data_IF_043662615524
#
_entry.id   IF_043662615524
#
_cell.length_a   1.000
_cell.length_b   1.000
_cell.length_c   1.000
_cell.angle_alpha   90.00
_cell.angle_beta   90.00
_cell.angle_gamma   90.00
#
_symmetry.space_group_name_H-M   'P 1'
#
loop_
_entity.id
_entity.type
_entity.pdbx_description
1 polymer ?
#
# COMPACT_ATOMS: atom_id res chain seq x y z
N UNK A 1 8.81 -16.99 7.44
CA UNK A 1 7.64 -16.02 6.76
C UNK A 1 7.77 -15.21 5.65
N UNK A 2 6.76 -15.24 4.84
CA UNK A 2 6.58 -14.84 3.78
C UNK A 2 5.54 -14.25 3.15
N UNK A 3 4.67 -13.49 4.01
CA UNK A 3 3.00 -13.38 4.34
C UNK A 3 3.04 -11.96 3.47
N UNK A 4 3.83 -11.10 2.77
CA UNK A 4 3.59 -9.60 2.06
C UNK A 4 2.99 -8.55 3.18
N UNK A 5 2.45 -7.58 3.16
CA UNK A 5 2.64 -6.23 3.30
C UNK A 5 1.39 -6.23 4.44
N UNK A 6 0.90 -5.08 4.64
CA UNK A 6 -0.05 -4.64 5.64
C UNK A 6 -0.96 -3.77 5.18
N UNK A 7 -1.22 -2.95 3.90
CA UNK A 7 -2.03 -2.56 3.20
C UNK A 7 -3.00 -2.47 3.26
N UNK A 8 -3.90 -3.65 4.01
CA UNK A 8 -5.18 -3.84 4.57
C UNK A 8 -5.76 -3.25 5.81
N UNK A 9 -4.57 -2.39 6.43
CA UNK A 9 -4.79 -1.30 7.52
C UNK A 9 -5.29 -0.26 7.17
N UNK A 10 -5.15 0.24 5.53
CA UNK A 10 -5.54 1.30 5.10
C UNK A 10 -6.83 1.64 4.18
N UNK A 11 -7.66 2.17 4.10
CA UNK A 11 -9.12 2.37 3.51
C UNK A 11 -8.91 2.04 1.82
N UNK A 12 -7.69 2.85 1.15
CA UNK A 12 -7.42 2.64 -0.24
C UNK A 12 -6.03 2.31 0.04
N UNK A 13 -5.72 1.41 -0.80
CA UNK A 13 -5.11 0.26 -0.70
C UNK A 13 -4.57 -0.23 -2.30
N UNK A 14 -3.92 -0.13 -2.93
CA UNK A 14 -3.45 -1.34 -4.19
C UNK A 14 -3.20 -2.83 -3.37
N UNK A 15 -2.79 -2.94 -2.35
CA UNK A 15 -2.67 -4.75 -2.13
C UNK A 15 -3.55 -5.86 -1.82
N UNK A 16 -3.68 -6.49 -2.05
CA UNK A 16 -4.68 -8.00 -1.77
C UNK A 16 -5.11 -8.01 -1.05
N UNK A 17 -6.25 -8.85 -0.37
CA UNK A 17 -7.04 -8.82 0.42
C UNK A 17 -6.36 -9.86 1.55
N UNK A 18 -4.83 -10.41 1.24
CA UNK A 18 -3.90 -11.01 2.11
C UNK A 18 -2.68 -10.13 3.07
N UNK A 19 -3.01 -8.46 2.33
CA UNK A 19 -2.45 -7.85 2.76
C UNK A 19 -2.68 -7.36 4.42
N UNK A 20 -2.45 -8.40 5.24
CA UNK A 20 -3.44 -8.10 6.91
C UNK A 20 -2.06 -7.99 7.72
N UNK A 21 -0.92 -8.08 7.41
CA UNK A 21 0.29 -8.01 8.26
C UNK A 21 0.73 -9.44 8.93
N UNK A 22 -0.08 -10.63 8.15
CA UNK A 22 -0.12 -11.56 9.69
C UNK A 22 1.46 -11.78 9.54
N UNK A 23 2.12 -12.16 8.85
CA UNK A 23 3.79 -12.32 9.19
C UNK A 23 4.02 -11.89 10.01
N UNK A 24 3.84 -10.19 10.18
CA UNK A 24 4.42 -9.35 11.22
C UNK A 24 3.97 -9.33 12.26
N UNK A 25 3.01 -10.06 12.85
CA UNK A 25 2.15 -10.02 13.94
C UNK A 25 2.64 -11.33 14.35
N UNK A 26 2.80 -12.31 13.96
CA UNK A 26 3.13 -13.52 14.54
C UNK A 26 4.73 -13.73 14.73
N UNK A 27 5.32 -13.04 13.80
CA UNK A 27 6.72 -12.53 14.29
C UNK A 27 6.95 -12.23 15.47
N UNK A 28 6.46 -10.46 15.73
CA UNK A 28 6.57 -9.91 16.66
C UNK A 28 5.61 -10.59 18.22
N UNK A 29 4.36 -11.41 17.78
CA UNK A 29 4.38 -11.97 18.87
C UNK A 29 5.10 -13.65 19.84
N UNK A 30 6.08 -13.93 18.60
CA UNK A 30 7.23 -14.96 18.98
C UNK A 30 8.12 -14.21 19.45
N UNK A 31 8.53 -12.83 19.79
CA UNK A 31 9.28 -12.15 19.94
C UNK A 31 10.47 -11.34 19.57
N UNK A 32 10.12 -11.62 17.79
CA UNK A 32 11.04 -11.12 16.77
C UNK A 32 10.60 -9.40 16.83
N UNK A 33 11.82 -8.61 16.74
CA UNK A 33 11.54 -7.27 16.69
C UNK A 33 11.31 -6.92 14.94
N UNK A 34 10.59 -5.52 15.44
CA UNK A 34 9.89 -5.20 14.26
C UNK A 34 10.43 -4.18 14.26
N UNK A 35 10.92 -3.42 12.93
CA UNK A 35 11.72 -1.64 12.41
C UNK A 35 11.44 -1.35 11.41
N UNK A 36 11.49 -0.12 11.30
CA UNK A 36 10.97 0.84 10.61
C UNK A 36 9.59 0.89 9.93
N UNK A 37 8.71 0.59 10.42
CA UNK A 37 7.01 0.08 10.60
C UNK A 37 6.51 1.36 9.76
N UNK A 38 7.05 3.22 10.34
CA UNK A 38 6.58 4.13 9.83
C UNK A 38 6.71 4.54 8.60
N UNK A 39 7.69 3.55 7.69
CA UNK A 39 7.57 3.91 6.60
C UNK A 39 6.76 3.06 5.52
N UNK A 40 5.85 3.65 5.42
CA UNK A 40 4.97 3.29 4.52
C UNK A 40 5.16 4.03 3.25
N UNK A 41 4.99 3.32 2.07
CA UNK A 41 5.21 3.49 0.43
C UNK A 41 3.82 3.90 0.12
N UNK A 42 3.08 5.24 -0.26
CA UNK A 42 1.94 5.30 -0.94
C UNK A 42 2.05 5.39 -2.50
N UNK A 43 1.50 4.99 -3.00
CA UNK A 43 1.59 4.94 -4.71
C UNK A 43 0.90 6.14 -5.18
N UNK A 44 1.40 7.60 -5.78
CA UNK A 44 0.38 8.56 -5.95
C UNK A 44 -0.91 8.56 -7.02
N UNK A 45 -0.99 7.73 -7.87
CA UNK A 45 -2.18 7.50 -8.43
C UNK A 45 -2.05 5.87 -8.35
N UNK A 46 -3.58 5.81 -7.76
CA UNK A 46 -4.50 4.72 -7.35
C UNK A 46 -5.52 5.19 -8.29
N UNK A 47 -6.96 4.38 -8.52
CA UNK A 47 -8.19 4.57 -8.50
C UNK A 47 -9.05 5.10 -7.49
N UNK A 48 -9.52 6.11 -7.60
CA UNK A 48 -10.29 6.87 -6.64
C UNK A 48 -12.33 6.43 -6.61
N UNK A 49 -12.43 6.04 -8.20
CA UNK A 49 -14.18 5.96 -8.43
C UNK A 49 -14.05 4.68 -9.54
N UNK A 50 -15.11 3.64 -9.91
CA UNK A 50 -16.02 3.52 -8.41
C UNK A 50 -15.52 2.86 -7.08
N UNK A 51 -16.09 2.96 -6.53
CA UNK A 51 -16.11 2.60 -5.09
C UNK A 51 -15.23 0.88 -5.04
N UNK A 52 -16.02 0.50 -6.02
CA UNK A 52 -15.72 -1.34 -6.10
C UNK A 52 -14.21 -1.39 -6.53
N UNK A 53 -13.61 0.11 -7.11
CA UNK A 53 -11.98 -0.22 -7.82
C UNK A 53 -11.06 0.50 -6.73
N UNK A 54 -11.80 1.17 -6.17
CA UNK A 54 -10.44 1.79 -4.95
C UNK A 54 -9.69 1.56 -5.32
N UNK A 55 -8.42 2.21 -5.09
CA UNK A 55 -7.08 2.18 -4.70
C UNK A 55 -6.47 1.45 -5.62
N UNK A 56 -6.95 0.48 -6.88
CA UNK A 56 -6.35 0.07 -7.91
C UNK A 56 -4.79 0.55 -8.49
N UNK A 57 -4.36 -0.11 -8.62
CA UNK A 57 -3.18 1.14 -9.04
C UNK A 57 -3.62 1.61 -10.58
N UNK A 58 -2.68 2.84 -10.90
CA UNK A 58 -2.64 3.35 -12.26
C UNK A 58 -1.09 3.67 -12.17
N UNK A 59 -0.55 2.86 -13.24
CA UNK A 59 0.93 2.98 -13.18
C UNK A 59 1.32 4.26 -13.87
N UNK A 60 2.96 4.22 -13.03
CA UNK A 60 3.66 5.85 -13.57
C UNK A 60 3.69 5.68 -15.19
N UNK A 61 3.73 4.56 -15.92
CA UNK A 61 3.56 4.87 -17.25
C UNK A 61 2.78 6.17 -17.82
N UNK A 62 1.20 6.06 -17.44
CA UNK A 62 0.75 7.45 -17.64
C UNK A 62 1.26 8.52 -17.76
N UNK A 63 1.92 8.98 -16.60
CA UNK A 63 2.62 10.11 -16.34
C UNK A 63 3.98 10.02 -17.26
N UNK A 64 4.32 9.01 -17.57
CA UNK A 64 5.96 8.83 -18.28
C UNK A 64 5.35 9.28 -19.87
N UNK A 65 4.38 8.84 -20.29
CA UNK A 65 3.35 8.82 -21.63
C UNK A 65 3.14 10.47 -21.88
N UNK A 66 3.19 11.18 -20.80
CA UNK A 66 2.66 12.45 -20.81
C UNK A 66 1.61 12.92 -20.26
N UNK A 67 0.79 12.05 -18.91
CA UNK A 67 -0.27 12.33 -18.10
C UNK A 67 -0.02 13.43 -17.38
N UNK A 68 -0.57 14.22 -17.26
CA UNK A 68 -0.37 15.30 -16.42
C UNK A 68 -1.38 15.45 -15.38
N UNK A 69 -1.42 16.23 -13.91
CA UNK A 69 -2.14 15.83 -12.67
C UNK A 69 -2.68 17.48 -12.62
N UNK A 70 -3.77 17.63 -12.48
CA UNK A 70 -4.60 18.82 -12.24
C UNK A 70 -5.65 18.51 -10.95
N UNK A 71 -5.77 19.58 -10.59
CA UNK A 71 -6.94 19.57 -9.69
C UNK A 71 -8.78 19.89 -10.05
N UNK A 72 -9.74 20.29 -9.23
CA UNK A 72 -11.09 20.36 -9.72
C UNK A 72 -10.81 21.91 -10.46
N UNK A 73 -10.17 22.89 -10.41
CA UNK A 73 -9.75 24.00 -11.15
C UNK A 73 -9.39 23.30 -12.76
N UNK A 74 -9.18 22.82 -13.15
CA UNK A 74 -8.51 22.39 -13.81
C UNK A 74 -6.70 22.69 -13.84
N UNK A 75 -6.35 23.36 -12.85
CA UNK A 75 -4.85 23.79 -12.78
C UNK A 75 -3.99 22.59 -12.61
N UNK A 76 -2.74 22.43 -13.45
CA UNK A 76 -1.34 21.51 -13.33
C UNK A 76 -0.42 22.27 -12.03
N UNK A 77 -1.15 21.57 -10.65
CA UNK A 77 -0.42 22.24 -9.83
C UNK A 77 1.20 21.53 -9.66
N UNK A 78 1.54 20.97 -10.26
CA UNK A 78 3.05 20.08 -9.69
C UNK A 78 3.78 20.83 -10.11
N UNK A 79 3.71 22.04 -10.83
CA UNK A 79 4.76 23.02 -11.24
C UNK A 79 5.31 23.97 -10.08
N UNK A 80 3.92 24.02 -9.21
CA UNK A 80 3.96 24.92 -7.81
C UNK A 80 4.81 24.74 -7.03
N UNK A 81 5.17 22.95 -6.95
CA UNK A 81 6.19 22.51 -5.82
C UNK A 81 7.17 21.50 -5.75
N UNK A 82 8.08 21.93 -6.73
CA UNK A 82 9.29 21.30 -7.09
C UNK A 82 10.61 21.96 -6.09
N UNK A 83 10.72 20.49 -4.94
CA UNK A 83 11.77 21.08 -4.04
C UNK A 83 13.11 20.92 -4.89
N UNK A 84 13.65 22.46 -3.56
CA UNK A 84 14.88 22.77 -4.63
C UNK A 84 16.14 21.70 -5.05
N UNK A 85 16.84 20.47 -4.57
CA UNK A 85 17.34 19.61 -4.29
C UNK A 85 16.78 19.12 -5.91
N UNK A 86 15.96 19.27 -6.28
CA UNK A 86 15.19 18.29 -7.54
C UNK A 86 15.08 19.57 -8.88
N UNK A 87 14.71 20.77 -8.44
CA UNK A 87 15.50 21.91 -9.35
C UNK A 87 16.34 21.46 -10.54
N UNK A 88 17.28 21.12 -10.06
CA UNK A 88 18.18 20.87 -11.83
C UNK A 88 17.81 19.97 -12.50
N UNK A 89 17.31 19.04 -12.23
CA UNK A 89 16.46 17.75 -12.71
C UNK A 89 15.22 17.72 -13.30
N UNK A 90 14.05 18.92 -12.88
CA UNK A 90 13.06 18.79 -13.39
C UNK A 90 13.00 20.52 -14.32
N UNK A 91 11.82 19.50 -15.13
CA UNK A 91 11.47 20.68 -16.18
C UNK A 91 10.63 22.51 -15.39
N UNK A 92 11.17 23.19 -16.09
CA UNK A 92 10.94 24.60 -15.59
C UNK A 92 9.69 24.98 -16.04
N UNK A 93 9.23 23.99 -16.85
CA UNK A 93 7.91 24.68 -18.16
C UNK A 93 7.11 23.69 -18.36
N UNK A 94 5.82 23.26 -19.34
CA UNK A 94 5.00 22.02 -19.53
C UNK A 94 5.68 21.92 -20.75
N UNK A 95 6.39 22.88 -21.61
CA UNK A 95 7.42 22.19 -23.27
C UNK A 95 8.27 21.57 -23.18
N UNK A 96 9.01 21.87 -21.73
CA UNK A 96 10.13 21.36 -21.52
C UNK A 96 9.81 19.74 -21.16
N UNK A 97 8.82 19.56 -19.95
CA UNK A 97 8.33 18.41 -19.86
C UNK A 97 7.56 17.20 -20.56
N UNK A 98 6.89 18.12 -21.53
CA UNK A 98 6.81 17.01 -23.16
C UNK A 98 7.52 16.73 -23.86
N UNK A 99 8.44 17.56 -24.09
CA UNK A 99 9.84 17.27 -25.17
C UNK A 99 10.45 16.12 -24.43
N UNK A 100 10.81 16.11 -23.06
CA UNK A 100 11.36 14.97 -22.27
C UNK A 100 10.59 13.75 -22.47
N UNK A 101 9.06 13.38 -21.99
CA UNK A 101 8.25 12.21 -22.50
C UNK A 101 8.62 11.96 -24.01
N UNK A 102 9.23 12.80 -25.45
CA UNK A 102 8.59 12.28 -26.74
C UNK A 102 10.39 12.13 -26.76
N UNK A 103 11.22 11.42 -25.71
CA UNK A 103 12.87 11.15 -25.58
C UNK A 103 13.78 12.60 -25.86
N UNK A 104 13.81 13.30 -25.54
CA UNK A 104 14.85 14.39 -26.03
C UNK A 104 15.67 14.87 -24.86
N UNK A 105 16.70 13.65 -24.92
CA UNK A 105 17.63 13.73 -23.88
C UNK A 105 18.17 15.54 -23.03
N UNK A 106 18.00 16.42 -23.73
CA UNK A 106 18.24 17.97 -23.24
C UNK A 106 17.44 18.00 -22.69
N UNK A 107 16.27 17.74 -22.32
CA UNK A 107 14.46 18.23 -21.30
C UNK A 107 15.14 17.65 -20.54
N UNK A 108 14.44 18.12 -19.53
CA UNK A 108 14.19 18.10 -17.59
C UNK A 108 13.05 17.39 -17.76
N UNK A 109 12.91 15.99 -17.20
CA UNK A 109 12.00 15.57 -16.42
C UNK A 109 10.71 16.27 -16.08
N UNK A 110 9.52 16.16 -16.22
CA UNK A 110 7.79 16.95 -15.85
C UNK A 110 8.46 16.55 -14.41
N UNK A 111 7.48 17.32 -13.49
CA UNK A 111 7.01 17.40 -12.43
C UNK A 111 6.62 16.35 -11.72
N UNK A 112 5.60 15.63 -12.54
CA UNK A 112 5.02 14.39 -12.25
C UNK A 112 5.66 13.50 -12.15
N UNK A 113 7.13 13.30 -12.41
CA UNK A 113 7.67 12.08 -12.26
C UNK A 113 8.67 12.22 -10.98
N UNK A 114 8.61 13.31 -10.44
CA UNK A 114 9.28 13.31 -9.37
C UNK A 114 8.52 11.67 -8.53
N UNK A 115 9.50 11.99 -7.10
CA UNK A 115 9.47 11.01 -6.05
C UNK A 115 7.94 10.59 -5.49
N UNK A 116 7.93 8.99 -5.64
CA UNK A 116 6.18 8.87 -5.40
C UNK A 116 5.76 9.43 -3.68
N UNK A 117 6.76 9.88 -3.10
CA UNK A 117 6.32 10.23 -1.84
C UNK A 117 5.66 11.70 -1.97
N UNK A 118 6.56 12.41 -3.12
CA UNK A 118 6.63 13.85 -3.42
C UNK A 118 5.12 14.14 -3.79
N UNK A 119 4.97 13.32 -5.13
CA UNK A 119 3.47 13.53 -5.59
C UNK A 119 2.21 13.08 -4.77
N UNK A 120 2.45 12.37 -3.99
CA UNK A 120 1.56 11.99 -3.40
C UNK A 120 1.63 13.26 -2.28
N UNK A 121 2.23 13.97 -1.80
CA UNK A 121 1.71 15.39 -0.78
C UNK A 121 1.48 16.23 -1.60
N UNK A 122 1.45 16.66 -2.85
CA UNK A 122 1.12 17.82 -3.49
C UNK A 122 -0.29 17.06 -3.79
N UNK A 123 -0.65 16.12 -4.17
CA UNK A 123 -2.08 15.63 -4.13
C UNK A 123 -3.00 15.99 -3.38
N UNK A 124 -2.78 15.10 -2.48
CA UNK A 124 -3.41 15.25 -0.62
C UNK A 124 -3.42 17.17 -0.45
N UNK A 125 -2.49 17.61 -0.41
CA UNK A 125 -2.43 19.13 -0.57
C UNK A 125 -3.69 20.24 -1.10
N UNK A 126 -3.80 19.69 -2.25
CA UNK A 126 -5.06 19.88 -3.14
C UNK A 126 -6.48 19.62 -2.81
N UNK A 127 -5.97 18.06 -2.03
CA UNK A 127 -7.64 17.70 -1.78
C UNK A 127 -8.00 18.28 -0.10
N UNK A 128 -7.01 18.61 0.51
CA UNK A 128 -7.32 19.45 1.93
C UNK A 128 -7.19 20.37 1.83
N UNK A 129 -6.68 21.38 0.65
CA UNK A 129 -7.09 22.86 0.03
C UNK A 129 -8.64 22.43 0.12
N UNK A 130 -9.51 21.69 -0.33
CA UNK A 130 -11.04 21.37 -1.38
C UNK A 130 -10.72 21.92 -2.81
N UNK A 131 -9.78 21.48 -3.13
CA UNK A 131 -9.47 21.72 -4.64
C UNK A 131 -9.72 20.17 -5.65
N UNK A 132 -9.57 19.19 -4.73
CA UNK A 132 -9.61 17.84 -5.30
C UNK A 132 -11.19 17.37 -6.26
N UNK A 133 -11.13 16.37 -6.82
CA UNK A 133 -11.78 15.80 -7.06
C UNK A 133 -13.39 15.29 -7.00
N UNK A 134 -14.37 15.14 -7.40
CA UNK A 134 -15.69 14.81 -6.76
C UNK A 134 -15.19 13.81 -5.42
N UNK A 135 -14.92 12.52 -6.28
CA UNK A 135 -14.41 11.28 -5.15
C UNK A 135 -13.09 11.46 -3.98
N UNK A 136 -12.90 12.97 -3.71
CA UNK A 136 -11.66 12.47 -2.64
C UNK A 136 -10.30 12.47 -3.68
N UNK A 137 -10.30 12.65 -4.78
CA UNK A 137 -8.84 12.45 -5.78
C UNK A 137 -8.46 13.70 -6.53
N UNK A 138 -7.63 13.56 -7.65
CA UNK A 138 -7.69 14.87 -8.67
C UNK A 138 -7.18 14.19 -9.89
N UNK A 139 -7.45 14.48 -10.64
CA UNK A 139 -7.66 14.49 -12.48
C UNK A 139 -6.01 13.68 -12.85
N UNK A 140 -6.02 13.08 -12.93
CA UNK A 140 -4.57 12.47 -14.24
C UNK A 140 -5.18 12.38 -16.03
N UNK A 141 -4.68 13.77 -16.29
CA UNK A 141 -4.84 13.88 -18.11
C UNK A 141 -4.13 13.47 -19.01
N UNK A 142 -4.15 12.04 -19.67
CA UNK A 142 -3.35 11.68 -20.45
C UNK A 142 -4.06 12.48 -21.88
N UNK A 143 -5.45 12.50 -22.23
CA UNK A 143 -6.40 13.23 -23.42
C UNK A 143 -5.55 14.34 -23.83
N UNK A 144 -5.10 15.25 -23.00
CA UNK A 144 -4.53 16.60 -23.10
C UNK A 144 -3.61 16.56 -24.28
N UNK A 145 -3.12 15.63 -24.46
CA UNK A 145 -1.53 15.29 -25.69
C UNK A 145 -2.13 15.14 -27.03
N UNK A 146 -3.61 14.88 -27.09
CA UNK A 146 -3.98 15.52 -29.10
C UNK A 146 -4.36 16.87 -28.83
N UNK A 147 -3.73 17.60 -28.08
CA UNK A 147 -3.00 18.79 -28.70
C UNK A 147 -1.73 18.89 -28.92
N UNK A 148 -0.94 18.10 -29.09
CA UNK A 148 0.40 17.69 -29.40
C UNK A 148 0.82 16.98 -30.77
N UNK A 149 -0.47 15.66 -30.73
CA UNK A 149 0.11 14.64 -31.46
C UNK A 149 -1.59 13.87 -32.17
N UNK A 150 -1.06 14.43 -33.61
CA UNK A 150 -2.54 13.85 -34.56
C UNK A 150 -2.54 12.91 -34.17
N UNK A 151 -2.06 12.18 -33.55
CA UNK A 151 -2.48 10.47 -33.64
C UNK A 151 -2.67 9.99 -32.21
N UNK A 152 -3.07 11.11 -31.36
CA UNK A 152 -2.70 10.83 -29.97
C UNK A 152 -3.23 9.19 -29.30
N UNK A 153 -4.71 8.89 -29.63
CA UNK A 153 -5.49 7.85 -29.30
C UNK A 153 -4.88 6.40 -29.92
N UNK A 154 -4.57 6.42 -31.05
CA UNK A 154 -3.71 5.58 -31.36
C UNK A 154 -2.70 5.26 -30.50
N UNK A 155 -1.79 6.28 -30.04
CA UNK A 155 -0.81 6.36 -29.40
C UNK A 155 -0.96 6.48 -27.84
N UNK A 156 -2.09 6.53 -27.03
CA UNK A 156 -2.56 6.38 -26.24
C UNK A 156 -2.92 4.54 -25.72
N UNK A 157 -3.76 3.79 -26.70
CA UNK A 157 -3.72 2.56 -26.45
C UNK A 157 -3.15 1.91 -26.80
N UNK A 158 -1.94 2.11 -27.61
CA UNK A 158 -0.28 1.48 -27.90
C UNK A 158 0.18 1.42 -26.79
N UNK A 159 0.60 2.32 -26.31
CA UNK A 159 1.56 3.02 -25.01
C UNK A 159 0.93 2.24 -23.70
N UNK A 160 -0.15 2.16 -23.36
CA UNK A 160 -0.69 2.25 -22.20
C UNK A 160 -1.97 0.85 -22.64
N UNK A 161 -2.10 -0.04 -22.85
CA UNK A 161 -3.25 -1.16 -23.28
C UNK A 161 -4.12 -1.04 -22.11
N UNK A 162 -3.28 -1.46 -21.29
CA UNK A 162 -3.69 -2.13 -19.73
C UNK A 162 -4.15 -1.37 -19.44
N UNK A 163 -4.35 -0.07 -19.18
CA UNK A 163 -4.77 1.31 -18.54
C UNK A 163 -6.30 1.83 -19.24
N UNK A 164 -5.96 1.59 -20.74
CA UNK A 164 -7.18 1.96 -21.89
C UNK A 164 -8.19 0.82 -21.20
N UNK A 165 -7.95 0.20 -21.24
CA UNK A 165 -9.02 -1.29 -20.99
C UNK A 165 -9.31 -1.38 -19.49
N UNK A 166 -8.22 -0.90 -18.37
CA UNK A 166 -8.86 -1.15 -16.90
C UNK A 166 -10.13 0.24 -17.03
N UNK A 167 -9.51 1.22 -17.23
CA UNK A 167 -10.49 2.49 -17.09
C UNK A 167 -11.61 2.46 -17.87
N UNK A 168 -11.52 1.69 -18.84
CA UNK A 168 -13.13 1.45 -20.02
C UNK A 168 -13.94 0.42 -19.23
N UNK A 169 -13.25 -0.61 -18.93
CA UNK A 169 -14.30 -2.01 -18.06
C UNK A 169 -14.68 -1.43 -17.44
N UNK A 170 -13.64 -1.21 -16.06
CA UNK A 170 -13.90 -0.82 -15.09
C UNK A 170 -14.38 0.49 -14.43
N UNK A 171 -14.01 1.54 -15.10
CA UNK A 171 -14.86 2.89 -14.59
C UNK A 171 -15.83 3.74 -15.74
N UNK A 172 -16.09 2.55 -16.83
CA UNK A 172 -16.26 2.99 -18.17
C UNK A 172 -15.97 4.54 -18.52
N UNK A 173 -14.86 4.90 -18.39
CA UNK A 173 -13.60 6.54 -18.99
C UNK A 173 -12.91 5.63 -20.21
N UNK A 174 -12.90 6.51 -20.83
CA UNK A 174 -12.13 6.66 -22.34
C UNK A 174 -11.04 7.86 -21.94
N UNK A 175 -9.78 6.64 -21.34
CA UNK A 175 -8.55 7.80 -21.23
C UNK A 175 -8.31 8.62 -22.04
N UNK A 176 -8.54 7.98 -23.57
CA UNK A 176 -8.12 9.09 -24.95
C UNK A 176 -8.89 10.24 -25.06
N UNK A 177 -10.09 10.49 -24.40
CA UNK A 177 -11.13 11.68 -23.96
C UNK A 177 -11.42 12.80 -22.99
N UNK A 178 -11.28 11.96 -21.86
CA UNK A 178 -11.46 12.58 -20.74
C UNK A 178 -10.80 11.83 -19.41
N UNK A 179 -10.23 12.91 -18.29
CA UNK A 179 -9.27 12.87 -17.47
C UNK A 179 -9.69 11.11 -16.40
N UNK A 180 -8.71 10.48 -16.31
CA UNK A 180 -8.86 9.68 -14.46
C UNK A 180 -9.02 10.45 -13.28
N UNK A 181 -9.89 9.95 -12.10
CA UNK A 181 -9.93 10.48 -11.07
C UNK A 181 -8.88 9.56 -10.12
N UNK A 182 -8.00 9.95 -9.45
CA UNK A 182 -6.59 8.98 -9.21
C UNK A 182 -6.40 9.59 -7.61
N UNK A 183 -5.71 8.96 -6.70
CA UNK A 183 -5.22 9.58 -5.86
C UNK A 183 -4.78 8.63 -4.92
N UNK A 184 -3.54 8.82 -4.18
CA UNK A 184 -2.69 8.07 -3.40
C UNK A 184 -3.15 6.76 -2.66
N UNK A 185 -2.79 5.82 -3.05
CA UNK A 185 -3.29 4.76 -2.47
C UNK A 185 -2.07 3.64 -1.76
N UNK A 186 -1.64 2.95 -0.68
CA UNK A 186 -1.07 2.28 -0.01
C UNK A 186 -0.99 1.13 -0.46
N UNK A 187 0.91 0.98 -1.09
CA UNK A 187 1.10 0.15 -1.85
C UNK A 187 2.27 -0.46 -1.36
N UNK A 188 3.19 0.05 -0.19
CA UNK A 188 4.38 -0.91 0.07
C UNK A 188 4.84 -0.32 1.25
N UNK A 189 4.87 -1.67 2.21
CA UNK A 189 5.48 -1.40 3.65
C UNK A 189 6.90 -1.59 3.62
N UNK A 190 7.80 -0.41 4.06
CA UNK A 190 9.88 -0.83 3.96
C UNK A 190 10.10 -1.17 5.21
N UNK A 191 8.87 -1.54 6.27
CA UNK A 191 9.03 -1.49 7.49
C UNK A 191 8.81 -3.01 7.94
N UNK A 192 8.90 -3.69 8.64
CA UNK A 192 8.79 -5.54 9.17
C UNK A 192 9.45 -6.05 9.88
N UNK A 193 9.65 -7.26 10.13
CA UNK A 193 10.67 -8.17 10.77
C UNK A 193 11.99 -7.79 10.68
N UNK A 194 13.16 -7.74 11.74
CA UNK A 194 14.02 -7.34 11.62
C UNK A 194 14.93 -8.69 11.60
N UNK A 195 15.71 -8.50 10.51
CA UNK A 195 16.53 -9.56 10.10
C UNK A 195 17.71 -9.63 9.73
N UNK A 196 18.62 -10.42 10.23
CA UNK A 196 20.34 -10.91 9.75
C UNK A 196 19.97 -10.45 7.75
N UNK A 197 21.46 -9.82 7.64
CA UNK A 197 21.26 -9.39 6.12
C UNK A 197 21.91 -10.73 5.31
N UNK A 198 22.55 -11.31 5.52
CA UNK A 198 22.96 -12.28 5.04
C UNK A 198 21.96 -14.06 5.71
N UNK A 199 21.57 -14.14 6.33
CA UNK A 199 20.60 -15.11 6.52
C UNK A 199 19.21 -15.38 6.65
N UNK A 200 18.57 -14.08 6.97
CA UNK A 200 17.41 -13.44 6.85
C UNK A 200 17.14 -14.33 7.99
N UNK A 201 17.48 -14.83 8.88
CA UNK A 201 16.97 -14.77 10.24
C UNK A 201 16.74 -13.80 11.41
N UNK A 202 15.32 -13.72 12.17
CA UNK A 202 14.84 -12.27 12.60
C UNK A 202 16.16 -13.08 14.10
N UNK A 203 15.53 -11.83 15.24
CA UNK A 203 15.86 -11.98 16.38
C UNK A 203 15.69 -13.02 17.20
N UNK A 204 15.00 -13.84 16.64
CA UNK A 204 14.14 -15.13 17.07
C UNK A 204 14.59 -16.64 16.77
N UNK A 205 15.66 -16.96 17.03
CA UNK A 205 16.40 -18.47 16.66
C UNK A 205 15.50 -19.25 15.64
N UNK A 206 15.56 -19.52 14.22
CA UNK A 206 15.27 -20.44 13.41
C UNK A 206 13.96 -19.64 13.15
N UNK A 207 13.45 -18.41 13.03
CA UNK A 207 12.72 -18.07 12.45
C UNK A 207 13.02 -16.80 11.14
N UNK A 208 12.46 -16.84 10.24
CA UNK A 208 13.39 -16.43 9.11
C UNK A 208 11.99 -15.52 8.36
N UNK A 209 12.31 -14.51 7.76
CA UNK A 209 11.74 -13.47 7.10
C UNK A 209 12.23 -12.98 5.83
N UNK A 210 11.48 -12.57 4.87
CA UNK A 210 11.87 -12.35 3.40
C UNK A 210 10.62 -11.39 2.65
N UNK A 211 10.93 -11.04 1.34
CA UNK A 211 9.83 -10.11 0.87
C UNK A 211 9.19 -9.02 1.92
N UNK A 212 8.25 -8.12 1.58
CA UNK A 212 7.67 -7.22 1.98
C UNK A 212 7.35 -7.85 3.64
N UNK A 213 7.41 -8.46 4.08
CA UNK A 213 7.67 -8.74 5.69
C UNK A 213 8.77 -8.47 5.90
N UNK A 214 9.29 -8.24 5.49
CA UNK A 214 11.02 -8.18 5.85
C UNK A 214 11.74 -6.94 5.49
N UNK A 215 12.36 -6.33 6.92
CA UNK A 215 12.65 -4.91 6.92
C UNK A 215 14.39 -5.10 6.49
N UNK A 216 14.59 -3.78 5.91
CA UNK A 216 15.79 -3.31 6.02
C UNK A 216 16.74 -3.29 4.92
N UNK A 217 16.21 -3.78 3.44
CA UNK A 217 15.96 -3.73 2.27
C UNK A 217 15.71 -2.41 1.70
N UNK A 218 15.02 -1.97 2.10
CA UNK A 218 14.64 -0.60 0.81
C UNK A 218 14.79 0.87 2.03
N UNK A 219 14.99 0.89 3.13
CA UNK A 219 15.27 1.82 3.94
C UNK A 219 14.25 2.95 3.80
N UNK A 220 13.79 4.00 3.53
CA UNK A 220 12.58 4.83 3.89
C UNK A 220 11.62 4.64 2.20
N UNK A 221 12.03 4.98 1.57
CA UNK A 221 11.12 4.57 0.22
C UNK A 221 11.89 3.76 -1.11
N UNK A 222 11.16 2.95 -1.27
CA UNK A 222 11.71 1.61 -2.51
C UNK A 222 11.13 2.14 -3.46
N UNK A 223 12.23 1.81 -4.14
CA UNK A 223 12.32 2.11 -5.45
C UNK A 223 11.25 1.10 -6.58
N UNK A 224 10.89 1.78 -7.68
CA UNK A 224 9.96 0.78 -8.51
C UNK A 224 10.65 -0.46 -9.12
N UNK A 225 10.13 -1.44 -8.91
CA UNK A 225 10.49 -2.67 -9.75
C UNK A 225 11.44 -3.62 -8.17
N UNK A 226 12.32 -2.80 -7.36
CA UNK A 226 12.43 -3.35 -6.34
C UNK A 226 12.75 -4.22 -5.91
N UNK A 227 10.94 -4.64 -5.02
CA UNK A 227 10.18 -5.69 -4.65
C UNK A 227 10.43 -7.09 -5.46
N UNK A 228 10.52 -6.70 -6.40
CA UNK A 228 10.71 -8.47 -7.38
C UNK A 228 11.83 -8.45 -7.27
N UNK A 229 13.22 -7.68 -7.18
CA UNK A 229 14.71 -8.55 -6.95
C UNK A 229 14.69 -8.76 -5.42
N UNK A 230 14.01 -8.36 -4.35
CA UNK A 230 14.14 -8.36 -3.59
C UNK A 230 13.51 -9.96 -2.94
N UNK A 231 12.36 -9.78 -3.49
CA UNK A 231 11.38 -11.52 -3.32
C UNK A 231 12.50 -12.73 -4.07
N UNK A 232 13.02 -12.60 -5.01
CA UNK A 232 14.05 -13.69 -5.69
C UNK A 232 15.21 -14.03 -4.63
N UNK A 233 15.95 -12.85 -4.57
CA UNK A 233 17.54 -12.87 -3.76
C UNK A 233 17.39 -13.03 -2.40
N UNK A 234 16.15 -12.73 -1.59
CA UNK A 234 16.23 -12.92 0.13
C UNK A 234 15.32 -13.77 0.46
N UNK A 235 14.71 -13.95 -0.49
CA UNK A 235 13.64 -15.66 -0.40
C UNK A 235 14.45 -16.78 -0.56
N UNK A 236 15.70 -16.94 -1.67
CA UNK A 236 16.25 -18.02 -1.65
C UNK A 236 17.28 -17.96 -0.18
N UNK A 237 17.95 -17.08 0.01
CA UNK A 237 18.64 -17.10 1.28
C UNK A 237 18.03 -17.33 2.14
N UNK A 238 16.74 -16.39 2.78
CA UNK A 238 16.05 -17.63 3.72
C UNK A 238 15.27 -18.46 3.69
N UNK A 239 15.37 -19.46 2.27
CA UNK A 239 15.20 -21.05 2.49
C UNK A 239 16.57 -22.06 2.81
N UNK A 240 17.46 -21.00 1.67
CA UNK A 240 18.44 -22.04 1.95
C UNK A 240 19.04 -21.64 3.82
N UNK A 241 19.39 -20.62 4.25
CA UNK A 241 19.68 -20.94 5.88
C UNK A 241 18.42 -21.37 6.21
N UNK A 242 17.54 -21.18 6.54
CA UNK A 242 16.10 -22.20 7.11
C UNK A 242 16.38 -23.59 7.12
N UNK A 243 16.99 -24.02 5.73
CA UNK A 243 17.06 -25.68 5.13
C UNK A 243 18.76 -26.43 6.26
N UNK A 244 19.39 -24.82 6.21
CA UNK A 244 21.08 -25.16 7.56
C UNK A 244 20.10 -25.61 8.69
N UNK A 245 19.90 -24.51 9.25
CA UNK A 245 19.33 -24.20 10.60
C UNK A 245 18.37 -25.75 11.03
N UNK A 246 17.17 -26.09 10.00
CA UNK A 246 16.73 -27.36 10.51
C UNK A 246 17.46 -28.68 10.43
N UNK A 247 18.59 -28.60 9.36
CA UNK A 247 19.49 -29.93 9.44
C UNK A 247 20.48 -29.76 11.20
N UNK A 248 20.69 -28.69 11.16
CA UNK A 248 21.79 -28.52 12.65
C UNK A 248 20.60 -28.67 13.78
N UNK A 249 19.28 -28.52 13.54
CA UNK A 249 18.58 -28.44 15.49
C UNK A 249 17.61 -29.60 14.94
N UNK A 250 17.53 -30.19 16.90
CA UNK A 250 16.36 -31.29 16.23
C UNK A 250 15.45 -30.94 16.55
N UNK A 251 14.03 -31.75 15.93
CA UNK A 251 12.46 -31.00 15.84
C UNK A 251 12.32 -30.59 17.45
N UNK A 252 11.21 -28.82 17.08
CA UNK A 252 11.17 -28.76 18.87
C UNK A 252 9.77 -29.71 18.73
N UNK A 253 9.62 -29.59 20.41
CA UNK A 253 8.67 -29.98 21.04
C UNK A 253 7.41 -29.20 21.02
N UNK A 254 6.53 -30.13 20.53
CA UNK A 254 5.17 -29.24 20.12
C UNK A 254 4.68 -29.26 21.80
N UNK A 255 4.31 -27.58 21.82
CA UNK A 255 3.47 -27.43 23.69
C UNK A 255 1.85 -27.73 22.84
N UNK A 256 1.67 -28.81 23.87
CA UNK A 256 -0.27 -29.07 22.76
C UNK A 256 -0.75 -28.24 23.87
N UNK A 257 -1.03 -27.77 24.64
CA UNK A 257 -1.46 -26.87 25.88
C UNK A 257 -1.18 -25.25 24.92
N UNK A 258 -0.70 -24.99 24.21
CA UNK A 258 -0.23 -23.79 23.55
C UNK A 258 -1.07 -23.68 22.30
N UNK A 259 -0.90 -24.95 21.63
CA UNK A 259 -2.09 -25.33 20.42
C UNK A 259 -3.73 -25.35 20.57
N UNK A 260 -3.72 -26.00 21.64
CA UNK A 260 -5.12 -25.51 22.14
C UNK A 260 -5.70 -24.52 22.40
N UNK A 261 -5.15 -23.45 23.18
CA UNK A 261 -5.65 -22.37 23.37
C UNK A 261 -5.58 -21.26 21.83
N UNK A 262 -4.21 -21.63 21.12
CA UNK A 262 -4.43 -20.98 19.68
C UNK A 262 -5.82 -21.73 18.94
N UNK A 263 -6.25 -23.19 18.91
CA UNK A 263 -7.73 -23.65 18.31
C UNK A 263 -8.74 -23.03 18.57
N UNK A 264 -8.62 -22.65 20.43
CA UNK A 264 -10.00 -22.30 21.29
C UNK A 264 -10.35 -20.80 20.87
N UNK A 265 -8.95 -19.58 20.58
CA UNK A 265 -9.25 -18.56 20.38
C UNK A 265 -9.13 -18.30 18.94
N UNK A 266 -8.97 -18.78 18.35
CA UNK A 266 -9.68 -18.73 16.54
C UNK A 266 -10.89 -19.37 16.43
N UNK A 267 -11.75 -20.09 17.48
CA UNK A 267 -13.01 -20.36 16.78
C UNK A 267 -13.79 -19.54 17.99
N UNK A 268 -13.06 -18.97 18.80
CA UNK A 268 -14.06 -17.96 19.48
C UNK A 268 -14.79 -17.05 18.72
N UNK A 269 -15.00 -16.41 17.82
CA UNK A 269 -15.72 -15.65 17.02
C UNK A 269 -17.28 -16.48 16.66
N UNK A 270 -17.54 -18.19 16.62
CA UNK A 270 -18.46 -18.93 16.37
C UNK A 270 -18.95 -18.97 17.55
N UNK A 271 -18.56 -19.02 18.76
CA UNK A 271 -19.24 -19.08 20.45
C UNK A 271 -20.20 -17.98 20.50
N UNK A 272 -19.48 -16.86 19.54
CA UNK A 272 -20.39 -15.48 19.78
C UNK A 272 -21.63 -15.28 19.30
N UNK A 273 -21.34 -15.97 17.57
CA UNK A 273 -22.12 -15.90 16.44
C UNK A 273 -22.81 -14.61 16.24
N UNK A 274 -24.03 -14.52 15.63
CA UNK A 274 -24.76 -13.13 15.18
C UNK A 274 -24.88 -12.19 16.69
N UNK A 275 -24.64 -12.42 17.53
CA UNK A 275 -24.45 -11.97 18.76
C UNK A 275 -23.40 -10.85 18.61
N UNK A 276 -22.36 -11.25 17.82
CA UNK A 276 -21.05 -10.53 18.35
C UNK A 276 -20.98 -9.76 17.54
N UNK A 277 -20.31 -8.43 17.66
CA UNK A 277 -19.97 -7.63 16.70
C UNK A 277 -19.43 -7.88 15.41
N UNK A 278 -20.07 -7.42 14.06
CA UNK A 278 -19.51 -7.67 12.65
C UNK A 278 -18.02 -6.91 12.61
N UNK A 279 -16.76 -8.33 12.54
CA UNK A 279 -15.67 -7.77 11.99
C UNK A 279 -15.44 -7.15 10.86
N UNK A 280 -16.23 -7.05 9.53
CA UNK A 280 -16.19 -6.08 9.06
C UNK A 280 -16.28 -4.75 9.17
N UNK A 281 -17.40 -4.77 10.28
CA UNK A 281 -17.63 -2.89 10.65
C UNK A 281 -16.13 -2.50 11.38
N UNK A 282 -15.76 -3.70 12.49
CA UNK A 282 -14.40 -2.87 12.78
C UNK A 282 -13.07 -2.86 12.33
N UNK A 283 -13.25 -3.46 11.01
CA UNK A 283 -12.21 -3.66 9.93
C UNK A 283 -12.01 -2.15 9.33
N UNK A 284 -13.45 -1.60 9.05
CA UNK A 284 -13.57 -0.61 8.12
C UNK A 284 -13.34 0.57 9.11
N UNK A 285 -13.99 0.91 10.38
CA UNK A 285 -13.22 1.71 11.39
C UNK A 285 -11.56 2.44 11.32
N UNK A 286 -11.14 0.90 11.78
CA UNK A 286 -9.65 1.01 11.82
C UNK A 286 -8.81 1.82 10.46
N UNK A 287 -9.36 1.10 9.24
CA UNK A 287 -9.08 1.52 7.98
C UNK A 287 -8.99 2.77 7.11
N UNK A 288 -10.41 3.58 8.52
CA UNK A 288 -11.18 4.90 8.23
C UNK A 288 -9.93 5.47 9.23
N UNK A 289 -9.38 5.00 10.16
CA UNK A 289 -8.94 5.50 11.65
C UNK A 289 -7.50 6.08 10.83
N UNK A 290 -6.64 4.82 10.25
CA UNK A 290 -5.34 4.89 9.38
C UNK A 290 -5.68 5.53 8.19
N UNK A 291 -6.23 5.79 7.63
CA UNK A 291 -6.37 6.98 6.57
C UNK A 291 -6.59 8.06 6.70
N UNK A 292 -6.88 8.65 7.60
CA UNK A 292 -6.79 9.99 8.44
C UNK A 292 -6.20 10.35 9.78
N UNK A 293 -5.53 9.80 9.98
CA UNK A 293 -5.03 10.10 11.40
C UNK A 293 -3.29 9.66 11.05
N UNK A 294 -3.15 8.44 10.54
CA UNK A 294 -1.36 7.91 10.10
C UNK A 294 -1.98 8.10 8.66
N UNK A 295 -1.82 8.53 7.94
CA UNK A 295 -1.86 9.33 6.41
C UNK A 295 -0.86 9.14 5.76
N UNK A 296 -0.29 10.07 4.93
CA UNK A 296 0.86 10.50 4.03
C UNK A 296 1.36 11.56 4.80
N UNK A 297 0.94 12.36 5.21
CA UNK A 297 1.49 13.50 6.13
C UNK A 297 1.21 12.91 8.04
N UNK A 298 1.77 12.70 9.19
CA UNK A 298 1.17 12.74 10.12
C UNK A 298 1.60 13.67 10.91
N UNK A 299 0.76 14.02 12.12
CA UNK A 299 0.97 14.64 13.39
C UNK A 299 0.86 13.86 14.91
N UNK A 300 1.59 14.69 15.22
CA UNK A 300 2.11 13.42 16.78
C UNK A 300 0.61 13.74 17.68
N UNK A 301 -0.21 15.12 17.73
CA UNK A 301 -1.58 14.94 17.75
C UNK A 301 -2.40 13.84 17.37
N UNK A 302 -2.48 13.71 16.01
CA UNK A 302 -3.29 12.73 15.36
C UNK A 302 -2.92 11.45 15.30
N UNK A 303 -1.59 11.19 15.99
CA UNK A 303 -1.02 9.53 16.01
C UNK A 303 -1.29 9.49 17.41
N UNK A 304 -1.50 9.89 18.29
CA UNK A 304 -1.59 9.75 19.61
C UNK A 304 -3.18 9.51 19.88
N UNK A 305 -4.14 10.47 19.32
CA UNK A 305 -5.59 9.86 18.86
C UNK A 305 -5.88 8.48 18.29
N UNK A 306 -4.93 8.00 17.38
CA UNK A 306 -5.03 7.16 16.94
C UNK A 306 -4.46 5.40 17.86
N UNK A 307 -3.62 5.59 18.34
CA UNK A 307 -3.11 4.67 19.36
C UNK A 307 -4.43 4.66 20.63
N UNK A 308 -4.81 5.86 20.82
CA UNK A 308 -5.93 5.56 21.51
C UNK A 308 -7.36 4.57 21.27
N UNK A 309 -7.88 5.46 19.70
CA UNK A 309 -8.72 4.76 19.32
C UNK A 309 -8.52 2.85 18.88
N UNK A 310 -6.95 2.99 18.44
CA UNK A 310 -6.52 1.18 18.08
C UNK A 310 -6.91 0.59 19.75
N UNK A 311 -6.80 0.88 21.06
CA UNK A 311 -7.60 0.16 21.76
C UNK A 311 -8.84 -0.28 22.04
N UNK A 312 -9.70 1.01 21.44
CA UNK A 312 -11.49 0.99 21.38
C UNK A 312 -11.24 -0.33 20.73
N UNK A 313 -10.90 -0.17 19.27
CA UNK A 313 -10.69 -1.09 18.25
C UNK A 313 -10.57 -2.75 18.98
N UNK A 314 -9.43 -2.85 19.69
CA UNK A 314 -9.37 -4.02 20.26
C UNK A 314 -9.88 -4.81 21.14
N UNK A 315 -10.65 -3.35 21.81
CA UNK A 315 -11.55 -4.19 22.84
C UNK A 315 -13.30 -4.81 22.02
N UNK A 316 -13.65 -3.93 20.69
CA UNK A 316 -14.73 -4.49 19.77
C UNK A 316 -14.04 -5.66 19.04
N UNK A 317 -12.65 -5.66 18.97
CA UNK A 317 -12.27 -6.97 17.90
C UNK A 317 -12.40 -8.44 18.83
N UNK A 318 -12.39 -7.89 20.30
CA UNK A 318 -12.41 -9.34 20.84
C UNK A 318 -13.82 -9.61 21.30
N UNK A 319 -14.95 -8.82 20.86
CA UNK A 319 -15.77 -9.23 20.93
C UNK A 319 -16.79 -9.52 19.14
N UNK A 320 -16.39 -9.76 18.44
CA UNK A 320 -16.49 -10.04 17.37
C UNK A 320 -17.15 -11.88 17.02
N UNK A 321 -18.44 -11.28 16.49
CA UNK A 321 -19.05 -12.40 16.34
C UNK A 321 -18.92 -13.07 14.96
N UNK A 322 -19.49 -14.24 14.09
CA UNK A 322 -19.36 -14.79 12.92
C UNK A 322 -20.19 -16.34 13.15
N UNK A 323 -21.11 -15.84 11.80
CA UNK A 323 -22.27 -17.03 11.82
C UNK A 323 -21.64 -18.23 10.61
N UNK A 324 -22.18 -19.03 10.48
CA UNK A 324 -22.19 -19.66 9.11
C UNK A 324 -21.25 -21.28 9.02
N UNK A 325 -20.67 -21.70 8.53
CA UNK A 325 -19.67 -23.10 8.01
C UNK A 325 -18.77 -22.68 8.54
N UNK A 326 -17.52 -23.07 8.67
CA UNK A 326 -16.02 -22.79 9.13
C UNK A 326 -15.50 -22.92 7.93
N UNK A 327 -15.87 -23.83 6.53
CA UNK A 327 -15.22 -24.07 5.50
C UNK A 327 -15.56 -22.20 4.72
N UNK A 328 -14.84 -21.98 3.84
CA UNK A 328 -15.19 -20.59 3.42
C UNK A 328 -15.80 -19.55 3.81
N UNK A 329 -15.56 -19.45 5.01
CA UNK A 329 -15.93 -18.38 6.12
C UNK A 329 -15.00 -17.26 5.92
N UNK A 330 -15.90 -15.99 4.75
CA UNK A 330 -14.81 -14.90 4.88
C UNK A 330 -15.29 -13.98 6.24
N UNK A 331 -16.15 -14.06 6.74
CA UNK A 331 -16.42 -13.28 8.22
C UNK A 331 -15.19 -13.72 9.36
N UNK A 332 -14.47 -14.81 9.42
CA UNK A 332 -14.16 -15.68 10.24
C UNK A 332 -12.63 -15.27 9.82
N UNK A 333 -12.51 -15.58 8.66
CA UNK A 333 -11.09 -14.71 8.21
C UNK A 333 -10.77 -13.08 8.73
N UNK A 334 -12.13 -12.09 7.89
CA UNK A 334 -12.07 -11.01 8.96
C UNK A 334 -11.54 -11.07 10.06
N UNK A 335 -12.17 -11.97 10.81
CA UNK A 335 -12.18 -12.02 12.01
C UNK A 335 -10.92 -12.12 12.79
N UNK A 336 -10.40 -12.88 12.23
CA UNK A 336 -8.43 -13.40 12.42
C UNK A 336 -7.56 -12.43 12.30
N UNK A 337 -8.21 -11.63 11.13
CA UNK A 337 -7.27 -10.64 10.59
C UNK A 337 -7.22 -9.84 11.26
N UNK A 338 -8.41 -9.10 11.86
CA UNK A 338 -8.53 -7.89 12.74
C UNK A 338 -7.19 -8.11 14.02
N UNK A 339 -7.06 -9.26 14.27
CA UNK A 339 -5.97 -9.25 15.80
C UNK A 339 -4.52 -8.42 15.24
N UNK A 340 -3.89 -9.04 13.68
CA UNK A 340 -3.01 -8.70 12.99
C UNK A 340 -2.83 -7.25 12.30
N UNK A 341 -4.16 -6.73 12.15
CA UNK A 341 -4.30 -5.53 11.77
C UNK A 341 -3.49 -4.55 12.53
N UNK A 342 -4.68 -4.82 14.07
CA UNK A 342 -4.65 -3.98 15.04
C UNK A 342 -3.41 -3.63 15.34
N UNK A 343 -2.47 -4.82 15.73
CA UNK A 343 -0.88 -5.21 16.18
C UNK A 343 -0.25 -4.41 15.03
N UNK A 344 -0.18 -4.66 13.53
CA UNK A 344 0.30 -3.92 12.88
C UNK A 344 0.24 -2.03 12.75
N UNK A 345 -1.22 -2.14 12.72
CA UNK A 345 -1.27 -0.65 13.05
C UNK A 345 -0.63 0.38 13.94
N UNK A 346 -0.67 -0.06 15.28
CA UNK A 346 0.13 0.06 16.28
C UNK A 346 1.47 0.18 16.07
N UNK A 347 2.18 -0.57 15.29
CA UNK A 347 3.72 -0.96 15.08
C UNK A 347 3.78 0.36 14.03
N UNK A 348 3.06 1.03 13.34
CA UNK A 348 3.09 2.18 12.26
C UNK A 348 3.22 3.74 12.88
#
# INVERSE_FOLDING_TARGET
VATGGIGRAYKITSNSWEGTGDGHALAYRAGAELIDMEFIQFHPTGMIWPPSVKGILVTEGVRGEGGILTNSEGRRFMFDDIPENYRPQTASDPDEGWRYTQGDRSARRPPELLTRDHVARCIVREIKAGRGSPHGGVFLDIAWIKSRLPNAEEHIKRKLPSMYHQFKELADIDITKEPMEVGPTTHYVMGGVRVDADTQMSTVPGLFAAGECASGINGANRLGGNSLSDLIVFGQRAGEYAAQWVRAHPAPTLDEGAAERAIKLSLAPFDRGASGENPYKVQQDLQELMQNLVGIVRREDEMTQALTAIEDLRARAARVGVDGHREYNAGWHAALDLANLLTVSEAI
#
